data_IF_621916673444
#
_entry.id   IF_621916673444
#
_cell.length_a   1.000
_cell.length_b   1.000
_cell.length_c   1.000
_cell.angle_alpha   90.00
_cell.angle_beta   90.00
_cell.angle_gamma   90.00
#
_symmetry.space_group_name_H-M   'P 1'
#
loop_
_entity.id
_entity.type
_entity.pdbx_description
1 polymer ?
#
# COMPACT_ATOMS: atom_id res chain seq x y z
N UNK A 1 -34.34 2.72 -68.15
CA UNK A 1 -33.71 3.08 -66.65
C UNK A 1 -33.89 2.12 -65.88
N UNK A 2 -32.99 1.13 -64.89
CA UNK A 2 -33.30 0.54 -63.73
C UNK A 2 -32.01 1.19 -62.66
N UNK A 3 -32.96 1.62 -61.91
CA UNK A 3 -32.23 2.44 -60.33
C UNK A 3 -31.87 1.18 -59.43
N UNK A 4 -30.68 0.79 -59.29
CA UNK A 4 -30.35 -0.26 -58.52
C UNK A 4 -30.20 0.44 -56.89
N UNK A 5 -30.76 0.46 -56.04
CA UNK A 5 -30.77 0.97 -55.01
C UNK A 5 -30.02 0.02 -53.79
N UNK A 6 -28.22 0.89 -53.93
CA UNK A 6 -27.87 0.06 -52.89
C UNK A 6 -27.88 0.18 -51.29
N UNK A 7 -28.19 -1.05 -50.94
CA UNK A 7 -28.40 -0.83 -49.22
C UNK A 7 -27.25 -1.32 -48.85
N UNK A 8 -26.17 0.22 -48.13
CA UNK A 8 -25.21 -0.11 -47.49
C UNK A 8 -25.72 -0.57 -45.58
N UNK A 9 -25.94 -2.08 -45.29
CA UNK A 9 -26.16 -2.15 -44.39
C UNK A 9 -25.17 -2.15 -43.19
N UNK A 10 -25.16 -1.16 -42.41
CA UNK A 10 -24.11 -0.66 -41.25
C UNK A 10 -24.07 -1.79 -40.14
N UNK A 11 -23.28 -2.63 -40.60
CA UNK A 11 -22.95 -3.03 -39.36
C UNK A 11 -22.28 -2.64 -38.31
N UNK A 12 -23.35 -2.58 -37.22
CA UNK A 12 -22.89 -1.23 -35.70
C UNK A 12 -22.55 -2.62 -34.97
N UNK A 13 -21.17 -3.38 -35.09
CA UNK A 13 -20.54 -3.91 -34.43
C UNK A 13 -21.17 -3.77 -32.92
N UNK A 14 -21.57 -3.90 -31.83
CA UNK A 14 -21.74 -3.80 -30.68
C UNK A 14 -20.19 -4.54 -29.75
N UNK A 15 -19.72 -3.42 -29.61
CA UNK A 15 -18.50 -3.22 -28.78
C UNK A 15 -18.78 -4.04 -27.71
N UNK A 16 -19.24 -5.15 -27.34
CA UNK A 16 -19.16 -5.90 -26.07
C UNK A 16 -18.44 -5.48 -24.91
N UNK A 17 -18.36 -4.58 -23.91
CA UNK A 17 -17.56 -4.57 -22.64
C UNK A 17 -17.17 -6.11 -22.29
N UNK A 18 -15.43 -5.87 -21.86
CA UNK A 18 -15.04 -7.50 -21.79
C UNK A 18 -15.87 -7.67 -20.33
N UNK A 19 -16.36 -8.95 -19.80
CA UNK A 19 -16.80 -9.17 -18.70
C UNK A 19 -15.61 -8.53 -17.59
N UNK A 20 -16.32 -7.78 -16.22
CA UNK A 20 -15.56 -7.28 -15.45
C UNK A 20 -14.45 -8.32 -14.49
N UNK A 21 -14.26 -9.86 -14.86
CA UNK A 21 -13.67 -11.04 -14.07
C UNK A 21 -12.75 -11.20 -14.94
N UNK A 22 -12.70 -10.75 -16.46
CA UNK A 22 -11.86 -11.00 -17.36
C UNK A 22 -10.93 -10.11 -17.39
N UNK A 23 -11.21 -8.51 -17.23
CA UNK A 23 -10.49 -6.82 -16.84
C UNK A 23 -9.63 -7.59 -15.55
N UNK A 24 -10.13 -8.43 -14.54
CA UNK A 24 -9.35 -8.39 -13.40
C UNK A 24 -8.00 -9.48 -13.47
N UNK A 25 -8.62 -10.32 -14.12
CA UNK A 25 -7.47 -11.04 -14.56
C UNK A 25 -6.52 -10.63 -15.76
N UNK A 26 -6.72 -10.17 -16.33
CA UNK A 26 -5.68 -9.40 -17.33
C UNK A 26 -4.41 -8.01 -16.63
N UNK A 27 -5.53 -7.58 -15.44
CA UNK A 27 -4.96 -6.67 -14.87
C UNK A 27 -4.03 -7.10 -13.64
N UNK A 28 -3.95 -8.57 -13.25
CA UNK A 28 -3.52 -9.25 -12.27
C UNK A 28 -2.22 -9.97 -13.27
N UNK A 29 -2.34 -10.01 -14.03
CA UNK A 29 -1.10 -10.28 -15.26
C UNK A 29 -0.03 -9.81 -15.36
N UNK A 30 -0.62 -8.07 -15.70
CA UNK A 30 0.21 -7.00 -15.91
C UNK A 30 1.02 -6.69 -14.99
N UNK A 31 0.56 -6.97 -13.48
CA UNK A 31 0.96 -6.87 -12.41
C UNK A 31 2.21 -7.74 -11.80
N UNK A 32 1.90 -8.85 -12.26
CA UNK A 32 2.81 -9.92 -12.48
C UNK A 32 4.12 -9.78 -13.14
N UNK A 33 4.13 -8.86 -14.18
CA UNK A 33 4.66 -8.27 -15.29
C UNK A 33 5.54 -6.61 -15.32
N UNK A 34 5.09 -6.54 -14.14
CA UNK A 34 5.69 -5.03 -13.51
C UNK A 34 4.93 -4.01 -14.16
N UNK A 35 4.07 -4.37 -15.22
CA UNK A 35 3.25 -3.29 -15.59
C UNK A 35 2.24 -1.99 -15.17
N UNK A 36 2.42 -1.31 -14.06
CA UNK A 36 1.63 -1.33 -13.23
C UNK A 36 0.61 0.16 -13.79
N UNK A 37 1.01 0.72 -14.76
CA UNK A 37 0.55 1.76 -15.02
C UNK A 37 -0.83 1.44 -16.01
N UNK A 38 -0.56 0.11 -16.51
CA UNK A 38 -1.56 -0.87 -17.61
C UNK A 38 -2.26 -1.24 -16.92
N UNK A 39 -1.96 -2.11 -15.95
CA UNK A 39 -3.02 -2.79 -14.70
C UNK A 39 -3.97 -1.65 -13.93
N UNK A 40 -3.42 -0.61 -13.58
CA UNK A 40 -3.95 0.85 -13.82
C UNK A 40 -5.88 0.83 -14.40
N UNK A 41 -5.39 1.00 -15.59
CA UNK A 41 -5.99 1.42 -16.48
C UNK A 41 -7.46 0.28 -16.94
N UNK A 42 -6.93 -0.60 -16.65
CA UNK A 42 -7.51 -2.07 -16.23
C UNK A 42 -8.80 -2.21 -15.46
N UNK A 43 -7.98 -1.81 -14.31
CA UNK A 43 -8.95 -1.88 -13.11
C UNK A 43 -9.58 -0.63 -13.02
N UNK A 44 -9.46 0.25 -13.39
CA UNK A 44 -10.11 1.41 -13.80
C UNK A 44 -11.45 1.17 -15.00
N UNK A 45 -11.20 0.55 -16.09
CA UNK A 45 -12.11 0.35 -16.70
C UNK A 45 -13.33 -1.34 -16.58
N UNK A 46 -12.71 -1.66 -15.08
CA UNK A 46 -14.01 -2.72 -13.66
C UNK A 46 -14.47 -1.12 -13.29
N UNK A 47 -13.88 -0.67 -12.86
CA UNK A 47 -15.13 0.85 -12.02
C UNK A 47 -15.85 1.45 -12.85
N UNK A 48 -15.61 1.09 -14.05
CA UNK A 48 -16.68 2.52 -15.21
C UNK A 48 -17.88 1.05 -15.17
N UNK A 49 -17.45 -0.23 -15.08
CA UNK A 49 -18.63 -1.36 -15.10
C UNK A 49 -19.38 -0.95 -14.05
N UNK A 50 -18.63 -1.28 -12.51
CA UNK A 50 -18.63 -1.38 -11.51
C UNK A 50 -18.20 -0.30 -10.32
N UNK A 51 -18.78 0.61 -9.98
CA UNK A 51 -18.04 1.85 -9.56
C UNK A 51 -17.80 1.07 -8.19
N UNK A 52 -18.46 -0.09 -7.76
CA UNK A 52 -18.05 0.10 -6.11
C UNK A 52 -17.96 -1.23 -5.75
N UNK A 53 -16.81 -2.11 -7.03
CA UNK A 53 -15.96 -3.08 -7.13
C UNK A 53 -15.03 -3.25 -5.85
N UNK A 54 -15.07 -3.79 -4.61
CA UNK A 54 -14.12 -3.45 -3.80
C UNK A 54 -12.61 -4.06 -4.47
N UNK A 55 -12.48 -4.85 -4.90
CA UNK A 55 -10.97 -5.80 -5.07
C UNK A 55 -10.36 -4.90 -6.41
N UNK A 56 -11.07 -4.25 -7.10
CA UNK A 56 -10.56 -3.44 -7.90
C UNK A 56 -10.07 -2.20 -7.77
N UNK A 57 -11.59 -1.14 -6.51
CA UNK A 57 -10.88 -0.14 -5.71
C UNK A 57 -9.47 -0.26 -4.52
N UNK A 58 -9.50 -1.01 -4.00
CA UNK A 58 -8.02 -1.77 -3.02
C UNK A 58 -6.47 -1.85 -3.86
N UNK A 59 -7.12 -2.54 -5.27
CA UNK A 59 -5.95 -2.95 -6.15
C UNK A 59 -5.09 -1.24 -6.60
N UNK A 60 -6.14 -0.35 -6.52
CA UNK A 60 -5.91 0.89 -7.55
C UNK A 60 -5.03 1.68 -6.15
N UNK A 61 -5.39 1.80 -5.21
CA UNK A 61 -4.86 1.79 -3.89
C UNK A 61 -3.66 1.53 -3.66
N UNK A 62 -3.23 0.44 -4.15
CA UNK A 62 -2.12 0.03 -3.85
C UNK A 62 -0.68 0.33 -4.91
N UNK A 63 -1.60 0.15 -6.50
CA UNK A 63 -0.83 0.71 -7.61
C UNK A 63 -0.74 1.87 -7.41
N UNK A 64 -1.07 3.04 -7.02
CA UNK A 64 -0.90 4.26 -6.94
C UNK A 64 0.16 4.39 -5.65
N UNK A 65 0.15 3.42 -4.96
CA UNK A 65 1.14 3.66 -3.43
C UNK A 65 2.63 2.91 -4.23
N UNK A 66 2.53 2.46 -4.82
CA UNK A 66 3.91 1.53 -5.91
C UNK A 66 4.43 2.74 -6.61
N UNK A 67 3.71 3.14 -7.35
CA UNK A 67 3.40 4.39 -8.64
C UNK A 67 4.64 5.60 -7.35
N UNK A 68 3.57 6.10 -6.30
CA UNK A 68 4.27 7.44 -5.50
C UNK A 68 5.51 7.11 -4.96
N UNK A 69 5.58 5.85 -4.83
CA UNK A 69 7.48 5.52 -3.99
C UNK A 69 8.02 5.42 -5.19
N UNK A 70 8.25 5.10 -6.57
CA UNK A 70 9.12 5.19 -7.78
C UNK A 70 9.32 6.75 -8.05
N UNK A 71 8.29 7.74 -7.51
CA UNK A 71 8.02 8.91 -8.63
C UNK A 71 9.42 9.72 -7.47
N UNK A 72 10.35 10.42 -8.32
CA UNK A 72 11.57 11.06 -7.91
C UNK A 72 10.81 12.65 -7.20
N UNK A 73 9.78 13.00 -7.86
CA UNK A 73 9.32 14.46 -7.83
C UNK A 73 8.34 14.32 -6.47
N UNK A 74 8.25 15.38 -5.41
CA UNK A 74 7.48 15.62 -4.59
C UNK A 74 6.21 15.62 -4.79
N UNK A 75 5.79 16.73 -5.66
CA UNK A 75 4.23 17.07 -5.71
C UNK A 75 3.55 15.67 -6.49
N UNK A 76 4.19 15.19 -7.39
CA UNK A 76 3.75 14.19 -7.82
C UNK A 76 3.44 12.75 -7.40
N UNK A 77 4.62 12.98 -6.34
CA UNK A 77 4.33 11.54 -5.17
C UNK A 77 3.43 11.66 -3.92
N UNK A 78 3.15 12.86 -4.03
CA UNK A 78 2.25 13.50 -2.98
C UNK A 78 0.58 13.25 -3.67
N UNK A 79 0.10 13.59 -5.37
CA UNK A 79 -0.82 13.53 -5.82
C UNK A 79 -1.14 12.10 -5.97
N UNK A 80 0.27 10.89 -6.07
CA UNK A 80 -0.71 9.57 -6.32
C UNK A 80 -0.66 9.48 -4.95
N UNK A 81 0.10 9.97 -3.67
CA UNK A 81 -0.94 9.20 -2.63
C UNK A 81 -1.87 9.87 -1.89
N UNK A 82 -2.61 10.98 -2.61
CA UNK A 82 -3.96 11.49 -1.97
C UNK A 82 -4.56 10.90 -3.61
N UNK A 83 -4.31 10.49 -4.46
CA UNK A 83 -4.98 9.23 -5.41
C UNK A 83 -5.62 8.00 -4.31
N UNK A 84 -3.90 7.28 -4.30
CA UNK A 84 -4.56 6.09 -3.14
C UNK A 84 -5.40 6.28 -2.20
N UNK A 85 -5.09 7.51 -1.57
CA UNK A 85 -6.07 7.55 -0.70
C UNK A 85 -7.77 7.49 -1.35
N UNK A 86 -7.75 8.38 -2.14
CA UNK A 86 -9.11 8.42 -2.43
C UNK A 86 -10.20 6.98 -2.97
N UNK A 87 -9.25 5.98 -3.49
CA UNK A 87 -9.59 4.76 -3.80
C UNK A 87 -9.47 4.04 -2.41
N UNK A 88 -8.88 4.40 -1.51
CA UNK A 88 -8.90 3.62 -0.20
C UNK A 88 -10.48 3.60 0.96
N UNK A 89 -10.53 5.04 0.82
CA UNK A 89 -11.87 5.56 0.90
C UNK A 89 -12.87 4.67 0.47
N UNK A 90 -12.99 5.02 -1.02
CA UNK A 90 -14.30 4.20 -1.97
C UNK A 90 -14.20 2.70 -1.32
N UNK A 91 -12.84 1.64 -1.15
CA UNK A 91 -13.42 0.39 -1.10
C UNK A 91 -13.53 0.73 0.33
N UNK A 92 -13.64 1.24 1.69
CA UNK A 92 -13.84 1.28 2.84
C UNK A 92 -15.46 1.45 2.98
N UNK A 93 -15.83 2.56 2.28
CA UNK A 93 -17.65 2.84 1.91
C UNK A 93 -17.74 1.62 1.46
N UNK A 94 -17.37 1.12 0.46
CA UNK A 94 -18.08 -0.04 -0.39
C UNK A 94 -18.09 -1.20 0.36
N UNK A 95 -17.67 -1.94 1.19
CA UNK A 95 -17.73 -2.81 1.72
C UNK A 95 -16.23 -2.55 3.52
N UNK A 96 -16.60 -1.88 4.68
CA UNK A 96 -16.07 -2.17 5.87
C UNK A 96 -15.11 -3.20 6.34
N UNK A 97 -16.38 -4.83 5.81
CA UNK A 97 -16.10 -5.70 6.26
C UNK A 97 -14.80 -6.56 6.05
N UNK A 98 -14.62 -6.38 4.91
CA UNK A 98 -13.45 -6.60 3.51
C UNK A 98 -12.05 -6.16 4.15
N UNK A 99 -11.23 -7.85 4.70
CA UNK A 99 -9.85 -7.18 5.41
C UNK A 99 -9.26 -5.95 4.46
N UNK A 100 -9.19 -6.27 3.50
CA UNK A 100 -8.40 -5.33 2.08
C UNK A 100 -8.90 -4.00 2.46
N UNK A 101 -10.09 -3.58 2.71
CA UNK A 101 -10.94 -2.47 2.61
C UNK A 101 -9.75 -1.14 3.94
N UNK A 102 -9.81 -2.35 4.90
CA UNK A 102 -9.19 -1.47 6.24
C UNK A 102 -7.45 -1.02 6.16
N UNK A 103 -7.29 -2.58 5.40
CA UNK A 103 -6.09 -2.64 5.20
C UNK A 103 -5.12 -1.17 3.88
N UNK A 104 -5.92 -1.07 3.23
CA UNK A 104 -5.71 0.01 2.38
C UNK A 104 -5.85 1.30 2.89
N UNK A 105 -6.83 1.54 3.86
CA UNK A 105 -7.32 2.55 4.62
C UNK A 105 -6.20 2.71 5.21
N UNK A 106 -5.42 2.25 6.03
CA UNK A 106 -3.96 1.82 6.91
C UNK A 106 -2.82 2.58 5.94
N UNK A 107 -2.99 1.74 5.07
CA UNK A 107 -1.21 2.27 4.04
C UNK A 107 -1.21 3.56 3.94
N UNK A 108 -2.67 3.72 3.23
CA UNK A 108 -3.24 5.03 2.55
C UNK A 108 -3.08 6.53 3.60
N UNK A 109 -3.55 6.54 4.46
CA UNK A 109 -3.26 7.09 5.77
C UNK A 109 -2.19 7.67 5.78
N UNK A 110 -1.30 5.96 6.46
CA UNK A 110 0.43 6.26 6.58
C UNK A 110 0.89 6.99 5.94
N UNK A 111 0.93 6.73 4.88
CA UNK A 111 1.60 7.42 3.51
C UNK A 111 1.46 8.87 3.47
N UNK A 112 0.12 9.44 3.44
CA UNK A 112 0.00 10.94 3.56
C UNK A 112 0.62 11.93 4.65
N UNK A 113 0.96 10.99 5.80
CA UNK A 113 1.28 11.55 6.94
C UNK A 113 2.42 12.86 6.60
N UNK A 114 3.62 12.36 6.26
CA UNK A 114 4.73 12.91 5.57
C UNK A 114 4.71 13.84 4.67
N UNK A 115 3.37 13.96 3.95
CA UNK A 115 2.92 15.35 2.76
C UNK A 115 1.74 16.11 3.26
N UNK A 116 1.78 15.76 4.66
CA UNK A 116 0.37 17.26 5.32
C UNK A 116 1.11 17.90 6.29
N UNK A 117 0.64 19.21 6.07
CA UNK A 117 1.26 20.24 6.84
C UNK A 117 0.21 20.92 8.09
N UNK A 118 -0.55 20.54 8.44
CA UNK A 118 -1.36 20.52 9.31
C UNK A 118 -1.55 19.76 10.30
N UNK A 119 -0.95 19.72 11.34
CA UNK A 119 -0.73 19.34 12.55
C UNK A 119 -1.99 18.12 12.88
N UNK A 120 -2.90 18.54 13.16
CA UNK A 120 -4.39 17.90 13.10
C UNK A 120 -5.21 17.21 12.37
N UNK A 121 -4.59 17.02 11.36
CA UNK A 121 -4.40 16.21 10.13
C UNK A 121 -3.55 15.20 10.44
N UNK A 122 -2.18 15.51 10.67
CA UNK A 122 -1.16 14.32 10.85
C UNK A 122 -1.67 13.83 11.73
N UNK A 123 -1.82 13.89 13.12
CA UNK A 123 -2.69 13.10 13.99
C UNK A 123 -3.78 12.62 13.70
N UNK A 124 -4.97 13.14 13.23
CA UNK A 124 -5.87 11.72 12.33
C UNK A 124 -5.16 11.34 11.54
N UNK A 125 -4.51 11.19 10.90
CA UNK A 125 -4.17 10.52 9.87
C UNK A 125 -2.97 8.92 10.80
N UNK A 126 -2.81 9.61 11.68
CA UNK A 126 -1.95 8.93 12.36
C UNK A 126 -2.27 8.03 13.37
N UNK A 127 -3.64 8.14 13.93
CA UNK A 127 -4.71 7.50 14.53
C UNK A 127 -5.30 6.82 13.72
N UNK A 128 -5.88 7.27 12.53
CA UNK A 128 -6.91 6.13 11.20
C UNK A 128 -5.76 4.99 11.36
N UNK A 129 -4.30 5.02 10.95
CA UNK A 129 -3.43 4.13 10.64
C UNK A 129 -3.47 2.80 11.94
N UNK A 130 -3.58 3.21 13.13
CA UNK A 130 -3.68 2.30 13.93
C UNK A 130 -5.10 1.44 13.95
N UNK A 131 -6.26 2.58 14.07
CA UNK A 131 -7.23 1.76 14.08
C UNK A 131 -7.82 1.12 12.71
N UNK A 132 -7.43 1.07 11.43
CA UNK A 132 -7.97 0.90 10.31
C UNK A 132 -7.03 -0.82 10.34
N UNK A 133 -5.91 -0.63 11.14
CA UNK A 133 -4.41 -2.02 11.24
C UNK A 133 -5.09 -2.84 12.07
N UNK A 134 -5.47 -2.00 13.20
CA UNK A 134 -6.48 -2.81 14.43
C UNK A 134 -7.73 -3.62 13.83
N UNK A 135 -8.30 -3.26 13.00
CA UNK A 135 -9.80 -3.85 12.54
C UNK A 135 -8.92 -4.67 11.07
N UNK A 136 -8.27 -4.29 10.27
CA UNK A 136 -8.12 -5.35 9.40
C UNK A 136 -7.45 -6.86 10.34
N UNK A 137 -6.46 -6.84 11.00
CA UNK A 137 -5.85 -7.97 11.70
C UNK A 137 -6.79 -8.89 12.54
N UNK A 138 -8.37 -7.87 13.43
CA UNK A 138 -9.47 -8.05 13.99
C UNK A 138 -10.07 -9.24 12.97
N UNK A 139 -10.23 -8.45 11.97
CA UNK A 139 -10.97 -9.13 10.54
C UNK A 139 -10.34 -10.63 10.47
N UNK A 140 -9.28 -10.24 10.19
CA UNK A 140 -8.15 -11.77 9.63
C UNK A 140 -7.01 -11.35 10.18
N UNK A 141 -6.67 -12.30 11.13
CA UNK A 141 -5.07 -12.19 11.90
C UNK A 141 -4.06 -12.57 10.95
N UNK A 142 -4.72 -13.21 10.15
CA UNK A 142 -3.65 -13.90 9.13
C UNK A 142 -3.61 -13.32 7.80
N UNK A 143 -3.69 -11.82 7.71
CA UNK A 143 -3.90 -11.38 6.67
C UNK A 143 -2.56 -10.29 7.04
N UNK A 144 -1.05 -10.85 5.95
CA UNK A 144 0.02 -10.44 6.40
C UNK A 144 0.61 -9.12 5.99
N UNK A 145 -0.53 -8.42 5.18
CA UNK A 145 0.16 -6.93 5.03
C UNK A 145 -0.92 -6.03 6.03
N UNK A 146 -1.71 -6.55 6.60
CA UNK A 146 -2.35 -5.60 7.94
C UNK A 146 -0.95 -5.97 8.91
N UNK A 147 -0.91 -7.18 9.18
CA UNK A 147 0.43 -7.95 10.68
C UNK A 147 1.83 -6.47 9.69
N UNK A 148 1.98 -6.29 8.67
CA UNK A 148 2.64 -5.10 8.43
C UNK A 148 2.54 -3.86 8.31
N UNK A 149 1.23 -3.30 8.07
CA UNK A 149 0.99 -2.32 8.68
C UNK A 149 1.09 -1.94 10.17
N UNK A 150 0.15 -2.55 10.78
CA UNK A 150 0.49 -2.52 12.10
C UNK A 150 1.86 -2.42 12.95
N UNK A 151 3.11 -3.43 12.60
CA UNK A 151 3.89 -3.68 13.09
C UNK A 151 4.92 -2.04 12.15
N UNK A 152 4.99 -1.66 11.46
CA UNK A 152 5.16 -0.21 10.68
C UNK A 152 4.83 0.68 11.79
N UNK A 153 3.27 0.76 11.98
CA UNK A 153 2.90 2.18 13.13
C UNK A 153 3.43 1.97 14.13
N UNK A 154 3.56 0.26 14.55
CA UNK A 154 4.20 0.40 16.26
C UNK A 154 6.10 0.65 16.53
N UNK A 155 6.54 1.02 15.41
CA UNK A 155 7.72 1.21 15.00
C UNK A 155 8.50 2.66 14.88
N UNK A 156 7.20 3.08 14.15
CA UNK A 156 7.25 4.76 14.01
C UNK A 156 7.08 4.87 14.69
N UNK A 157 6.16 5.25 15.58
CA UNK A 157 5.71 6.03 17.15
C UNK A 157 6.55 5.79 18.33
N UNK A 158 7.37 4.61 18.26
CA UNK A 158 9.04 4.71 18.88
C UNK A 158 9.54 5.69 18.83
N UNK A 159 9.86 5.80 17.43
CA UNK A 159 11.16 6.57 16.73
C UNK A 159 10.36 8.19 17.59
N UNK A 160 9.00 8.30 17.67
CA UNK A 160 8.44 9.80 17.70
C UNK A 160 9.40 10.51 18.94
N UNK A 161 10.41 11.58 18.49
CA UNK A 161 10.51 12.25 19.81
C UNK A 161 9.95 12.82 20.75
N UNK A 162 10.58 12.78 21.89
CA UNK A 162 9.51 12.80 23.04
C UNK A 162 9.58 14.60 22.90
N UNK A 163 9.72 15.43 22.41
CA UNK A 163 9.23 16.62 21.99
C UNK A 163 7.92 17.00 20.92
N UNK A 164 7.47 15.72 20.09
CA UNK A 164 6.63 15.50 19.38
C UNK A 164 5.82 15.33 20.27
N UNK A 165 5.58 13.86 20.69
CA UNK A 165 5.11 13.29 22.05
C UNK A 165 4.48 14.07 22.67
N UNK A 166 5.15 14.80 23.45
CA UNK A 166 5.06 16.45 24.26
C UNK A 166 4.06 16.90 23.77
N UNK A 167 4.35 17.83 22.77
CA UNK A 167 3.02 18.72 21.95
C UNK A 167 1.80 17.76 21.03
N UNK A 168 1.82 16.90 20.56
CA UNK A 168 1.06 16.09 20.18
C UNK A 168 -0.20 15.92 21.56
N UNK A 169 1.02 15.58 22.47
CA UNK A 169 0.04 15.45 23.77
C UNK A 169 -0.94 16.41 24.36
N UNK A 170 -0.14 17.60 24.63
CA UNK A 170 -0.56 18.65 24.83
C UNK A 170 -2.03 19.60 23.96
N UNK A 171 -1.52 19.53 22.69
CA UNK A 171 -2.24 20.20 21.51
C UNK A 171 -4.16 19.03 21.02
N UNK A 172 -3.43 17.92 21.34
CA UNK A 172 -4.23 16.98 20.69
C UNK A 172 -4.96 15.53 21.36
N UNK A 173 -4.46 15.64 22.69
CA UNK A 173 -4.66 14.98 23.12
C UNK A 173 -3.92 13.34 23.73
N UNK A 174 -2.53 13.26 22.79
CA UNK A 174 -1.39 12.49 22.93
C UNK A 174 -2.48 11.52 21.80
N UNK A 175 -1.04 10.48 21.54
CA UNK A 175 -1.07 8.94 20.50
C UNK A 175 -0.75 8.57 21.70
N UNK A 176 -1.06 7.07 21.11
CA UNK A 176 -0.80 5.79 21.79
C UNK A 176 0.54 5.53 21.51
N UNK A 177 1.31 4.91 22.83
CA UNK A 177 2.67 4.76 22.55
C UNK A 177 2.91 3.48 21.83
N UNK A 178 4.09 3.64 21.24
CA UNK A 178 4.87 2.66 20.21
C UNK A 178 5.08 1.68 20.60
N UNK A 179 5.34 0.50 20.57
CA UNK A 179 5.99 -0.80 21.19
C UNK A 179 7.03 -1.58 20.03
N UNK A 180 8.63 -1.77 19.87
CA UNK A 180 9.55 -2.27 19.22
C UNK A 180 9.53 -3.72 19.04
N UNK A 181 8.62 -3.99 20.18
CA UNK A 181 8.91 -5.74 20.34
C UNK A 181 7.67 -6.08 19.28
N UNK A 182 6.74 -5.68 19.48
CA UNK A 182 5.28 -5.49 18.95
C UNK A 182 5.58 -5.45 17.56
N UNK A 183 6.01 -4.08 17.45
CA UNK A 183 6.81 -4.12 15.96
C UNK A 183 7.30 -4.96 14.99
N UNK A 184 7.96 -5.52 15.92
CA UNK A 184 9.14 -6.65 15.35
C UNK A 184 8.22 -8.11 14.97
N UNK A 185 7.43 -8.18 16.21
CA UNK A 185 7.11 -9.92 16.38
C UNK A 185 5.71 -9.29 15.17
N UNK A 186 4.96 -8.16 14.75
CA UNK A 186 4.31 -8.47 13.57
C UNK A 186 4.99 -8.54 12.41
N UNK A 187 6.22 -7.62 12.24
CA UNK A 187 6.68 -7.67 10.87
C UNK A 187 7.19 -9.34 10.74
N UNK A 188 7.39 -9.96 11.74
CA UNK A 188 8.05 -11.39 11.54
C UNK A 188 6.25 -12.27 11.53
N UNK A 189 5.58 -12.09 11.88
CA UNK A 189 4.13 -12.97 11.55
C UNK A 189 4.08 -12.31 9.72
N UNK A 190 3.88 -10.98 9.45
CA UNK A 190 4.05 -10.73 8.25
C UNK A 190 5.43 -11.63 7.31
N UNK A 191 6.30 -11.66 7.70
CA UNK A 191 6.94 -12.47 7.21
C UNK A 191 6.94 -13.48 6.68
N UNK A 192 6.45 -14.58 7.73
CA UNK A 192 5.57 -15.84 7.42
C UNK A 192 5.09 -15.46 6.63
N UNK A 193 4.02 -14.82 6.37
CA UNK A 193 2.52 -14.90 5.74
C UNK A 193 2.97 -14.45 4.35
N UNK A 194 3.26 -13.07 4.23
CA UNK A 194 4.13 -12.74 2.81
C UNK A 194 5.32 -12.63 2.92
N UNK A 195 6.03 -14.25 2.58
CA UNK A 195 7.41 -13.96 2.20
C UNK A 195 8.27 -13.75 1.31
N UNK A 196 7.96 -13.04 0.49
CA UNK A 196 8.29 -11.94 -0.62
C UNK A 196 7.95 -10.49 -0.56
N UNK A 197 7.62 -9.78 0.52
CA UNK A 197 7.20 -8.40 0.54
C UNK A 197 8.54 -7.98 1.05
N UNK A 198 8.76 -7.07 0.40
CA UNK A 198 10.32 -6.32 0.06
C UNK A 198 10.33 -5.24 1.34
N UNK A 199 8.81 -4.34 1.16
CA UNK A 199 8.78 -3.46 2.34
C UNK A 199 8.67 -4.36 3.65
N UNK A 200 8.62 -5.31 3.87
CA UNK A 200 8.72 -5.54 5.46
C UNK A 200 9.72 -6.38 5.79
N UNK A 201 10.20 -6.77 4.93
CA UNK A 201 12.18 -6.95 5.24
C UNK A 201 12.80 -5.71 5.46
N UNK A 202 12.72 -4.63 4.54
CA UNK A 202 12.71 -3.46 4.50
C UNK A 202 12.89 -2.70 6.45
N UNK A 203 11.87 -2.72 6.67
CA UNK A 203 11.47 -2.28 7.96
C UNK A 203 11.77 -2.61 8.88
N UNK A 204 11.64 -4.40 8.97
CA UNK A 204 12.18 -5.03 10.05
C UNK A 204 13.70 -5.29 9.97
N UNK A 205 14.17 -5.24 9.39
CA UNK A 205 15.95 -4.67 9.55
C UNK A 205 16.15 -3.86 9.66
N UNK A 206 14.94 -3.00 10.18
CA UNK A 206 15.67 -1.64 10.96
C UNK A 206 15.18 -1.52 12.11
N UNK A 207 13.52 -2.27 12.23
CA UNK A 207 13.44 -2.58 13.63
C UNK A 207 14.55 -3.26 14.49
N UNK A 208 15.03 -3.95 13.61
CA UNK A 208 16.00 -4.84 14.29
C UNK A 208 17.48 -4.15 14.88
N UNK A 209 17.78 -3.43 13.77
CA UNK A 209 18.72 -2.30 13.77
C UNK A 209 18.62 -1.53 14.87
N UNK A 210 17.44 -0.96 15.27
CA UNK A 210 16.73 0.31 16.70
C UNK A 210 16.77 -0.88 17.70
N UNK A 211 16.51 -2.16 17.60
CA UNK A 211 16.09 -2.79 18.88
C UNK A 211 17.91 -3.43 18.99
N UNK A 212 18.96 -3.18 18.35
CA UNK A 212 20.36 -3.22 18.97
C UNK A 212 21.20 -4.92 18.43
N UNK A 213 20.05 -5.05 17.66
CA UNK A 213 20.36 -6.32 16.94
C UNK A 213 20.76 -7.03 15.85
N UNK A 214 22.31 -6.41 15.71
CA UNK A 214 22.69 -6.12 14.37
C UNK A 214 23.14 -7.47 13.64
N UNK A 215 22.90 -9.01 14.33
CA UNK A 215 23.16 -9.96 13.68
C UNK A 215 21.86 -10.36 12.83
N UNK A 216 20.27 -10.43 13.80
CA UNK A 216 19.35 -10.04 13.19
C UNK A 216 19.06 -9.44 11.97
N UNK A 217 19.22 -8.12 12.16
CA UNK A 217 19.35 -6.79 10.93
C UNK A 217 20.07 -7.37 9.98
N UNK A 218 21.23 -7.49 9.81
CA UNK A 218 22.09 -8.00 8.67
C UNK A 218 21.55 -9.31 8.16
N UNK A 219 20.79 -10.28 9.10
CA UNK A 219 20.53 -11.72 8.46
C UNK A 219 18.93 -11.34 7.25
N UNK A 220 18.04 -10.37 7.64
CA UNK A 220 17.07 -9.69 7.03
C UNK A 220 17.37 -9.11 6.29
N UNK A 221 18.23 -7.93 6.55
CA UNK A 221 18.55 -7.03 4.52
C UNK A 221 19.55 -7.61 3.72
N UNK A 222 19.89 -9.25 4.21
CA UNK A 222 20.65 -9.94 3.23
C UNK A 222 19.87 -11.14 2.74
N UNK A 223 18.83 -11.32 3.12
CA UNK A 223 17.78 -11.64 2.86
C UNK A 223 16.92 -11.37 1.88
N UNK A 224 16.78 -10.06 2.74
CA UNK A 224 16.07 -8.80 1.54
C UNK A 224 16.48 -8.38 -0.04
N UNK A 225 18.04 -8.64 -0.07
CA UNK A 225 18.87 -8.48 -1.29
C UNK A 225 18.19 -9.72 -2.83
N UNK A 226 18.07 -11.18 -1.76
CA UNK A 226 17.71 -12.20 -2.64
C UNK A 226 16.36 -12.21 -2.77
N UNK A 227 15.61 -11.71 -2.75
CA UNK A 227 14.05 -11.41 -2.82
C UNK A 227 13.71 -10.98 -4.54
N UNK A 228 13.03 -11.81 -4.91
CA UNK A 228 12.48 -11.00 -6.48
C UNK A 228 11.69 -9.74 -6.45
N UNK A 229 11.69 -9.01 -7.16
CA UNK A 229 10.90 -7.97 -7.22
C UNK A 229 9.13 -8.49 -7.71
N UNK A 230 8.63 -7.49 -6.84
CA UNK A 230 7.04 -7.81 -6.82
C UNK A 230 6.38 -6.80 -7.84
N UNK A 231 7.05 -5.31 -7.87
CA UNK A 231 6.25 -3.90 -8.21
C UNK A 231 8.10 -3.61 -8.80
N UNK A 232 7.41 -2.30 -9.26
CA UNK A 232 8.57 -1.47 -9.93
C UNK A 232 9.15 -0.16 -8.79
N UNK A 233 8.61 -0.58 -7.17
CA UNK A 233 9.26 0.14 -6.26
C UNK A 233 10.35 -0.50 -5.40
N UNK A 234 9.83 -2.13 -5.63
CA UNK A 234 10.77 -2.98 -4.90
C UNK A 234 12.38 -2.95 -4.87
N UNK A 235 12.66 -2.57 -6.27
CA UNK A 235 14.43 -2.38 -6.96
C UNK A 235 14.79 -1.36 -6.09
N UNK A 236 13.98 0.24 -5.50
CA UNK A 236 14.39 1.29 -4.89
C UNK A 236 14.44 0.50 -3.06
N UNK A 237 13.64 -0.21 -3.01
CA UNK A 237 13.78 -0.43 -1.72
C UNK A 237 14.62 -1.27 -0.59
N UNK A 238 15.61 -2.17 -2.14
CA UNK A 238 16.34 -3.09 -2.10
C UNK A 238 18.20 -2.46 -1.89
N UNK A 239 17.74 -1.25 -2.97
CA UNK A 239 18.67 -0.30 -2.74
C UNK A 239 19.13 0.39 -1.36
N UNK A 240 18.02 0.30 -1.40
CA UNK A 240 18.31 1.35 0.26
C UNK A 240 18.18 0.26 1.68
N UNK A 241 17.81 -0.84 1.34
CA UNK A 241 18.40 -1.76 2.48
C UNK A 241 19.70 -2.67 2.04
N UNK A 242 20.39 -2.51 1.02
CA UNK A 242 21.54 -2.82 0.74
C UNK A 242 22.76 -1.44 1.43
N UNK A 243 22.32 -0.20 1.17
CA UNK A 243 22.47 1.09 1.83
C UNK A 243 22.80 0.79 3.62
N UNK A 244 21.79 0.40 3.72
CA UNK A 244 21.59 0.37 5.72
C UNK A 244 22.47 -1.21 5.92
N UNK A 245 22.35 -2.28 4.91
CA UNK A 245 23.51 -3.10 5.05
C UNK A 245 24.76 -2.74 5.75
N UNK A 246 25.22 -2.10 4.57
CA UNK A 246 26.83 -1.63 4.45
C UNK A 246 26.62 -0.92 5.64
N UNK A 247 26.09 0.00 6.46
CA UNK A 247 26.33 0.90 7.82
C UNK A 247 26.24 -0.44 8.95
N UNK A 248 25.99 -1.53 8.89
CA UNK A 248 26.16 -2.70 9.92
C UNK A 248 27.31 -3.71 9.86
N UNK A 249 27.92 -3.65 8.96
CA UNK A 249 29.45 -4.21 8.47
C UNK A 249 30.41 -3.79 8.70
#
# INVERSE_FOLDING_TARGET
MKYLCLLSLFFIGSLRAQPVNTLIQQAEQLERQLKEPEAIKLYQAVLLQEPAQVAALCKLAELHTVLANTAVDKKTKKLMYETAYAFAKRAYAADSNRVESSYVMAMASGNLTDFESDNRKIVEYVRDVRYYADRAVTLQPNYGKAQYVLGKWQYEMVKLSVFKKAAVKLFYGGLPEGNLDMAIACMEKCRQLEPYMVSNYLDLGRAYKENRNPTKAIEILTRLQKLPNRNSADAIMKATGAELLATLQ
#
